data_IF_050627829581
#
_entry.id   IF_050627829581
#
_cell.length_a   1.000
_cell.length_b   1.000
_cell.length_c   1.000
_cell.angle_alpha   90.00
_cell.angle_beta   90.00
_cell.angle_gamma   90.00
#
_symmetry.space_group_name_H-M   'P 1'
#
loop_
_entity.id
_entity.type
_entity.pdbx_description
1 polymer ?
#
# COMPACT_ATOMS: atom_id res chain seq x y z
N UNK A 1 7.13 -3.43 -8.53
CA UNK A 1 6.43 -3.37 -9.21
C UNK A 1 5.64 -2.03 -9.04
N UNK A 2 5.34 -1.38 -7.59
CA UNK A 2 4.68 -0.18 -7.63
C UNK A 2 5.88 0.97 -8.05
N UNK A 3 6.95 0.75 -7.52
CA UNK A 3 8.09 1.67 -7.62
C UNK A 3 8.62 1.85 -9.27
N UNK A 4 8.55 0.16 -9.48
CA UNK A 4 8.66 0.80 -11.33
C UNK A 4 7.65 0.95 -11.89
N UNK A 5 5.96 0.81 -11.60
CA UNK A 5 5.45 1.11 -12.59
C UNK A 5 5.12 2.55 -12.41
N UNK A 6 5.12 3.47 -11.26
CA UNK A 6 5.00 4.78 -10.96
C UNK A 6 6.58 5.46 -11.20
N UNK A 7 7.57 5.15 -11.19
CA UNK A 7 8.85 5.88 -12.75
C UNK A 7 9.00 5.53 -13.96
N UNK A 8 8.41 4.42 -14.14
CA UNK A 8 8.52 4.06 -15.68
C UNK A 8 7.53 4.74 -16.45
N UNK A 9 6.38 5.54 -15.39
CA UNK A 9 5.59 6.67 -16.12
C UNK A 9 5.69 7.65 -16.23
N UNK A 10 6.98 8.23 -15.50
CA UNK A 10 8.02 9.27 -15.95
C UNK A 10 8.88 8.86 -16.31
N UNK A 11 9.54 7.67 -17.14
CA UNK A 11 10.55 7.48 -18.06
C UNK A 11 11.85 7.57 -16.70
N UNK A 12 11.64 7.25 -15.75
CA UNK A 12 12.76 6.70 -14.85
C UNK A 12 12.82 5.70 -14.20
N UNK A 13 14.06 5.03 -14.97
CA UNK A 13 14.44 3.37 -13.94
C UNK A 13 14.45 4.00 -13.06
N UNK A 14 13.96 2.59 -11.61
CA UNK A 14 14.13 2.30 -10.51
C UNK A 14 15.31 1.13 -9.85
N UNK A 15 16.35 1.58 -9.91
CA UNK A 15 17.10 0.01 -9.58
C UNK A 15 16.98 -0.23 -7.78
N UNK A 16 17.31 -0.92 -7.34
CA UNK A 16 16.87 -1.58 -6.22
C UNK A 16 18.18 -2.27 -5.81
N UNK A 17 19.15 -1.99 -5.27
CA UNK A 17 20.42 -2.89 -5.50
C UNK A 17 20.36 -3.63 -4.02
N UNK A 18 19.77 -3.95 -3.24
CA UNK A 18 19.16 -4.91 -2.39
C UNK A 18 18.49 -6.24 -2.72
N UNK A 19 17.64 -5.96 -4.13
CA UNK A 19 17.13 -6.95 -4.99
C UNK A 19 17.99 -7.67 -5.96
N UNK A 20 19.25 -7.15 -5.91
CA UNK A 20 20.23 -8.16 -7.01
C UNK A 20 20.35 -10.09 -6.99
N UNK A 21 20.29 -9.99 -8.24
CA UNK A 21 20.31 -12.17 -8.25
C UNK A 21 21.04 -12.44 -7.70
N UNK A 22 22.50 -11.70 -7.81
CA UNK A 22 23.68 -12.44 -6.80
C UNK A 22 23.52 -12.68 -5.20
N UNK A 23 22.85 -11.20 -5.02
CA UNK A 23 22.51 -11.18 -3.66
C UNK A 23 21.28 -12.16 -2.91
N UNK A 24 20.44 -11.99 -3.95
CA UNK A 24 19.09 -13.03 -3.62
C UNK A 24 19.83 -14.73 -3.49
N UNK A 25 20.25 -14.80 -4.38
CA UNK A 25 21.59 -16.23 -4.90
C UNK A 25 22.41 -16.42 -3.10
N UNK A 26 23.02 -15.77 -2.77
CA UNK A 26 23.57 -15.71 -1.96
C UNK A 26 22.92 -16.22 -0.44
N UNK A 27 21.92 -15.25 -0.11
CA UNK A 27 21.01 -15.58 1.03
C UNK A 27 20.24 -16.46 1.40
N UNK A 28 19.16 -16.58 -0.16
CA UNK A 28 18.44 -18.03 -0.24
C UNK A 28 18.49 -19.04 0.36
N UNK A 29 19.84 -19.54 0.75
CA UNK A 29 20.30 -20.94 1.61
C UNK A 29 21.31 -20.55 3.09
N UNK A 30 20.84 -19.25 3.05
CA UNK A 30 21.44 -18.85 4.58
C UNK A 30 20.33 -19.56 5.66
N UNK A 31 20.73 -19.96 6.97
CA UNK A 31 19.81 -20.81 7.89
C UNK A 31 19.15 -19.52 8.74
N UNK A 32 17.76 -19.38 8.87
CA UNK A 32 17.04 -18.68 9.70
C UNK A 32 17.53 -18.09 10.68
N UNK A 33 18.21 -18.64 11.75
CA UNK A 33 19.40 -18.00 13.23
C UNK A 33 19.99 -17.19 12.34
N UNK A 34 20.32 -17.07 11.52
CA UNK A 34 21.42 -15.47 10.85
C UNK A 34 20.93 -14.62 10.84
N UNK A 35 19.62 -14.39 10.01
CA UNK A 35 18.69 -13.58 9.28
C UNK A 35 18.03 -12.74 10.61
N UNK A 36 17.69 -13.88 11.49
CA UNK A 36 16.97 -13.22 12.80
C UNK A 36 17.15 -13.82 14.32
N UNK A 37 17.97 -13.20 15.31
CA UNK A 37 18.65 -13.43 16.19
C UNK A 37 18.49 -12.17 17.28
N UNK A 38 18.97 -12.01 18.39
CA UNK A 38 18.38 -11.27 19.65
C UNK A 38 17.24 -10.11 19.59
N UNK A 39 16.11 -10.86 19.29
CA UNK A 39 14.85 -10.17 19.21
C UNK A 39 15.20 -8.78 17.30
N UNK A 40 15.90 -9.34 16.97
CA UNK A 40 16.27 -8.35 15.71
C UNK A 40 16.09 -8.85 14.66
N UNK A 41 14.96 -7.66 13.63
CA UNK A 41 15.00 -8.45 12.16
C UNK A 41 16.61 -8.00 11.26
N UNK A 42 16.75 -8.55 10.13
CA UNK A 42 17.82 -8.55 9.11
C UNK A 42 19.39 -8.09 9.84
N UNK A 43 19.32 -9.51 11.25
CA UNK A 43 20.44 -9.55 11.82
C UNK A 43 21.63 -9.50 11.17
N UNK A 44 21.99 -10.92 10.43
CA UNK A 44 23.01 -10.77 9.25
C UNK A 44 23.58 -9.34 8.69
N UNK A 45 22.54 -8.53 8.33
CA UNK A 45 22.79 -7.26 7.62
C UNK A 45 23.57 -6.14 9.12
N UNK A 46 22.78 -6.21 9.92
CA UNK A 46 23.40 -5.18 11.23
C UNK A 46 24.83 -5.84 11.62
N UNK A 47 24.71 -7.15 11.21
CA UNK A 47 26.35 -7.56 12.17
C UNK A 47 26.64 -7.27 10.97
N UNK A 48 26.86 -7.70 9.59
CA UNK A 48 27.89 -7.29 8.68
C UNK A 48 28.22 -5.77 8.75
N UNK A 49 27.67 -4.36 9.58
CA UNK A 49 27.63 -3.40 9.77
C UNK A 49 27.88 -2.91 11.11
N UNK A 50 27.80 -3.63 12.16
CA UNK A 50 28.31 -3.34 13.35
C UNK A 50 29.72 -2.43 13.78
N UNK A 51 30.42 -2.87 12.51
CA UNK A 51 31.62 -1.41 12.93
C UNK A 51 31.80 -0.25 12.29
N UNK A 52 30.58 -0.19 11.50
CA UNK A 52 30.80 1.15 10.08
C UNK A 52 29.44 2.04 10.68
N UNK A 53 28.50 1.32 11.31
CA UNK A 53 27.34 2.17 11.58
C UNK A 53 27.21 2.63 12.94
N UNK A 54 26.78 4.15 13.50
CA UNK A 54 26.26 4.31 14.27
C UNK A 54 25.29 3.32 15.20
N UNK A 55 25.52 2.93 16.93
CA UNK A 55 24.14 2.02 17.47
C UNK A 55 22.92 2.56 17.22
N UNK A 56 22.78 3.57 17.52
CA UNK A 56 21.32 4.38 16.89
C UNK A 56 20.60 3.55 15.44
N UNK A 57 21.65 3.27 14.74
CA UNK A 57 21.07 3.20 13.35
C UNK A 57 21.14 1.18 13.20
N UNK A 58 21.80 0.84 13.66
CA UNK A 58 22.29 -0.85 13.88
C UNK A 58 20.56 -1.46 15.11
N UNK A 59 20.64 -0.38 15.47
CA UNK A 59 18.96 -1.20 17.06
C UNK A 59 18.33 -0.55 16.21
N UNK A 60 18.03 0.50 15.52
CA UNK A 60 16.62 1.26 15.03
C UNK A 60 15.73 0.07 14.48
N UNK A 61 14.72 0.24 15.17
CA UNK A 61 13.33 -0.25 15.13
C UNK A 61 12.46 -0.20 13.67
N UNK A 62 11.84 -1.26 13.01
CA UNK A 62 11.05 -0.64 11.63
C UNK A 62 9.80 0.10 12.11
N UNK A 63 9.86 1.15 12.27
CA UNK A 63 8.76 2.09 11.89
C UNK A 63 7.85 1.76 10.73
N UNK A 64 6.67 1.84 10.95
CA UNK A 64 6.01 1.70 9.62
C UNK A 64 5.72 3.29 9.05
N UNK A 65 5.60 3.44 7.78
CA UNK A 65 5.56 4.67 7.31
C UNK A 65 4.05 5.65 8.14
N UNK A 66 3.59 7.12 8.04
CA UNK A 66 2.44 7.39 8.69
C UNK A 66 1.73 6.93 8.03
N UNK A 67 0.48 6.67 8.78
CA UNK A 67 -0.86 6.83 8.20
C UNK A 67 -1.30 7.93 8.03
N UNK A 68 -2.24 8.21 7.08
CA UNK A 68 -2.90 9.72 6.33
C UNK A 68 -4.15 9.43 7.55
N UNK A 69 -3.82 10.05 8.42
CA UNK A 69 -4.88 10.23 9.72
C UNK A 69 -5.64 11.67 9.73
N UNK A 70 -5.57 12.47 8.57
CA UNK A 70 -5.90 13.79 8.06
C UNK A 70 -7.71 14.02 7.96
N UNK A 71 -8.45 14.45 8.61
CA UNK A 71 -9.96 14.17 8.33
C UNK A 71 -10.10 15.37 6.85
N UNK A 72 -9.58 16.23 6.34
CA UNK A 72 -9.08 16.67 5.55
C UNK A 72 -9.35 15.40 4.49
N UNK A 73 -7.90 14.75 4.37
CA UNK A 73 -7.83 13.95 3.31
C UNK A 73 -9.62 13.07 2.97
N UNK A 74 -9.46 12.22 4.49
CA UNK A 74 -10.92 11.62 4.00
C UNK A 74 -12.04 12.45 3.65
N UNK A 75 -12.54 13.51 4.02
CA UNK A 75 -13.33 14.76 3.06
C UNK A 75 -13.30 14.62 1.68
N UNK A 76 -11.86 14.97 1.22
CA UNK A 76 -11.70 15.05 0.38
C UNK A 76 -11.90 14.01 -0.72
N UNK A 77 -11.37 12.98 -0.48
CA UNK A 77 -11.77 11.31 -0.74
C UNK A 77 -13.31 11.10 -0.68
N UNK A 78 -14.41 11.20 0.26
CA UNK A 78 -15.39 11.20 0.15
C UNK A 78 -15.96 12.03 -0.67
N UNK A 79 -16.11 13.26 -0.85
CA UNK A 79 -16.22 14.13 -1.86
C UNK A 79 -16.13 13.66 -3.10
N UNK A 80 -14.64 13.22 -3.64
CA UNK A 80 -14.58 12.81 -5.05
C UNK A 80 -15.29 11.57 -5.33
N UNK A 81 -15.68 10.73 -4.06
CA UNK A 81 -16.14 9.35 -4.25
C UNK A 81 -18.05 9.79 -4.69
N UNK A 82 -18.25 10.45 -4.38
CA UNK A 82 -19.59 10.71 -3.90
C UNK A 82 -19.89 11.60 -5.58
N UNK A 83 -19.15 12.41 -5.73
CA UNK A 83 -18.71 13.39 -7.58
C UNK A 83 -19.09 11.55 -8.27
N UNK A 84 -18.12 10.61 -8.48
CA UNK A 84 -18.24 9.77 -9.31
C UNK A 84 -19.25 8.89 -8.91
N UNK A 85 -19.69 8.95 -8.11
CA UNK A 85 -21.27 7.82 -7.81
C UNK A 85 -22.59 8.50 -8.36
N UNK A 86 -22.69 9.86 -8.84
CA UNK A 86 -23.23 10.61 -9.79
C UNK A 86 -23.52 9.62 -11.25
N UNK A 87 -22.39 9.34 -11.72
CA UNK A 87 -22.28 8.54 -12.56
C UNK A 87 -22.98 7.72 -12.56
N UNK A 88 -24.09 7.28 -13.38
CA UNK A 88 -24.83 5.58 -12.77
C UNK A 88 -24.03 5.15 -13.56
N UNK A 89 -23.39 5.08 -14.80
CA UNK A 89 -22.69 3.66 -15.21
C UNK A 89 -21.18 3.59 -14.46
N UNK A 90 -21.17 4.06 -13.28
CA UNK A 90 -19.93 4.25 -12.76
C UNK A 90 -19.42 2.46 -12.62
N UNK A 91 -18.44 2.07 -13.07
CA UNK A 91 -17.79 0.59 -12.52
C UNK A 91 -18.18 0.32 -11.22
N UNK A 92 -18.16 0.97 -10.41
CA UNK A 92 -18.87 0.51 -8.79
C UNK A 92 -19.80 0.08 -8.38
N UNK A 93 -21.00 0.15 -9.77
CA UNK A 93 -22.38 -0.26 -9.61
C UNK A 93 -22.29 -1.87 -9.93
N UNK A 94 -20.96 -2.01 -10.57
CA UNK A 94 -21.27 -3.43 -11.37
C UNK A 94 -20.52 -4.05 -10.20
N UNK A 95 -19.58 -3.56 -9.43
CA UNK A 95 -18.46 -4.06 -8.77
C UNK A 95 -19.43 -4.74 -7.09
N UNK A 96 -20.14 -3.59 -6.45
CA UNK A 96 -20.13 -3.54 -5.57
C UNK A 96 -22.04 -2.95 -4.90
N UNK A 97 -22.83 -3.51 -4.02
CA UNK A 97 -23.94 -2.98 -3.41
C UNK A 97 -24.04 -1.54 -3.13
N UNK A 98 -24.79 -1.01 -4.19
CA UNK A 98 -25.12 0.71 -4.14
C UNK A 98 -25.35 1.08 -2.30
N UNK A 99 -26.33 0.11 -1.76
CA UNK A 99 -26.12 0.51 -0.37
C UNK A 99 -25.44 0.47 0.23
N UNK A 100 -24.11 -0.83 0.21
CA UNK A 100 -23.13 -0.84 0.68
C UNK A 100 -22.15 0.48 0.62
N UNK A 101 -21.72 1.17 -0.13
CA UNK A 101 -21.25 1.89 -1.05
C UNK A 101 -21.40 3.22 -0.36
N UNK A 102 -22.70 3.57 -0.40
CA UNK A 102 -23.35 4.90 0.51
C UNK A 102 -23.34 4.63 1.77
N UNK A 103 -23.47 3.18 2.21
CA UNK A 103 -22.99 3.47 4.16
C UNK A 103 -21.77 3.82 4.39
N UNK A 104 -21.11 3.22 3.39
CA UNK A 104 -19.00 3.16 3.52
C UNK A 104 -18.99 4.55 3.25
N UNK A 105 -19.45 5.74 2.62
CA UNK A 105 -19.20 7.07 2.75
C UNK A 105 -19.71 7.66 3.53
N UNK A 106 -20.93 7.22 3.96
CA UNK A 106 -21.93 8.19 5.12
C UNK A 106 -20.68 8.05 6.44
N UNK A 107 -20.59 6.78 6.70
CA UNK A 107 -19.73 6.67 7.90
C UNK A 107 -17.95 7.00 7.73
N UNK A 108 -17.73 8.01 6.51
CA UNK A 108 -16.47 7.91 6.20
C UNK A 108 -15.20 6.62 6.34
N UNK A 109 -15.86 5.32 5.95
CA UNK A 109 -14.97 4.46 5.84
C UNK A 109 -14.89 3.97 7.54
N UNK A 110 -16.17 4.31 8.43
CA UNK A 110 -16.02 4.12 9.80
C UNK A 110 -16.87 2.57 10.10
N UNK A 111 -17.68 2.19 9.18
CA UNK A 111 -18.46 0.78 9.00
C UNK A 111 -17.18 -0.21 8.90
N UNK A 112 -16.42 -0.09 8.06
CA UNK A 112 -15.10 -0.89 7.90
C UNK A 112 -14.19 -1.38 9.15
N UNK A 113 -14.74 -2.05 10.29
CA UNK A 113 -14.06 -2.00 10.88
C UNK A 113 -12.78 -2.81 11.10
N UNK A 114 -12.50 -3.89 10.02
CA UNK A 114 -11.17 -4.62 9.91
C UNK A 114 -10.15 -3.71 8.69
N UNK A 115 -8.61 -3.74 9.01
CA UNK A 115 -8.02 -3.89 7.71
C UNK A 115 -8.17 -4.58 6.56
N UNK A 116 -8.41 -4.07 5.62
CA UNK A 116 -9.09 -4.51 4.53
C UNK A 116 -7.49 -5.26 3.48
N UNK A 117 -6.24 -4.47 4.22
CA UNK A 117 -5.20 -4.94 3.31
C UNK A 117 -4.18 -4.89 4.31
N UNK A 118 -3.33 -5.81 4.57
CA UNK A 118 -2.14 -5.29 5.24
C UNK A 118 -2.75 -5.01 6.63
N UNK A 119 -1.91 -4.53 7.64
CA UNK A 119 -2.08 -4.03 8.84
C UNK A 119 -2.73 -2.54 9.33
N UNK A 120 -2.78 -1.79 8.07
CA UNK A 120 -2.79 -0.65 7.63
C UNK A 120 -3.99 0.23 7.43
N UNK A 121 -4.25 -0.79 6.17
CA UNK A 121 -5.71 -0.24 5.50
C UNK A 121 -6.65 -0.18 5.83
N UNK A 122 -7.05 0.66 6.49
CA UNK A 122 -8.11 0.83 7.38
C UNK A 122 -9.75 1.97 6.36
N UNK A 123 -10.96 2.08 6.43
CA UNK A 123 -11.59 3.12 6.01
C UNK A 123 -11.60 3.88 5.03
N UNK A 124 -10.20 5.27 5.75
CA UNK A 124 -10.50 6.04 4.37
C UNK A 124 -9.57 6.24 3.11
N UNK A 125 -8.20 4.72 3.77
CA UNK A 125 -7.30 4.51 2.36
C UNK A 125 -8.44 3.05 1.26
N UNK A 126 -9.59 2.50 2.30
CA UNK A 126 -10.33 1.91 1.60
C UNK A 126 -11.71 2.44 0.27
N UNK A 127 -11.98 3.60 0.75
CA UNK A 127 -12.63 4.82 -0.07
C UNK A 127 -11.76 5.18 -1.52
N UNK A 128 -10.44 5.61 -1.01
CA UNK A 128 -9.75 6.29 -2.17
C UNK A 128 -9.21 5.00 -3.02
N UNK A 129 -9.35 3.67 -2.60
CA UNK A 129 -9.03 2.88 -3.75
C UNK A 129 -10.38 2.61 -4.63
N UNK A 130 -11.42 2.51 -3.66
CA UNK A 130 -12.54 2.44 -4.57
C UNK A 130 -12.41 3.27 -5.50
N UNK A 131 -12.05 4.94 -5.33
CA UNK A 131 -11.72 5.67 -6.06
C UNK A 131 -11.27 5.92 -7.28
N UNK A 132 -9.68 5.12 -6.61
CA UNK A 132 -9.18 4.14 -7.87
C UNK A 132 -9.65 3.35 -9.06
N UNK A 133 -10.54 2.57 -8.28
CA UNK A 133 -11.14 1.59 -9.37
C UNK A 133 -12.06 2.51 -10.46
N UNK A 134 -12.81 3.60 -9.54
CA UNK A 134 -13.73 4.26 -10.56
C UNK A 134 -12.59 5.13 -11.88
N UNK A 135 -11.22 5.45 -11.45
CA UNK A 135 -11.13 6.23 -12.54
C UNK A 135 -9.96 5.49 -13.25
N UNK A 136 -9.87 3.82 -12.80
CA UNK A 136 -9.17 3.43 -13.87
C UNK A 136 -10.05 2.52 -14.72
N UNK A 137 -11.18 2.64 -14.08
CA UNK A 137 -12.42 1.81 -15.17
C UNK A 137 -12.40 2.78 -16.38
N UNK A 138 -12.55 3.95 -16.43
CA UNK A 138 -13.14 5.12 -17.04
C UNK A 138 -11.70 5.57 -17.90
N UNK A 139 -10.21 5.49 -17.21
CA UNK A 139 -9.48 5.96 -18.28
C UNK A 139 -8.94 4.84 -18.89
N UNK A 140 -9.35 3.96 -18.69
CA UNK A 140 -9.11 2.48 -19.60
C UNK A 140 -10.72 2.02 -20.46
N UNK A 141 -12.06 2.67 -19.77
CA UNK A 141 -12.59 2.37 -20.82
C UNK A 141 -13.33 0.72 -20.98
N UNK A 142 -12.77 -0.05 -19.16
CA UNK A 142 -13.24 -1.35 -19.24
C UNK A 142 -14.49 -1.75 -18.82
N UNK A 143 -14.55 -2.74 -19.60
CA UNK A 143 -15.86 -3.30 -19.38
C UNK A 143 -16.04 -4.75 -18.77
N UNK A 144 -17.16 -4.67 -18.09
CA UNK A 144 -17.15 -6.25 -17.43
C UNK A 144 -17.95 -6.57 -18.37
N UNK A 145 -17.94 -7.98 -18.45
CA UNK A 145 -18.23 -9.26 -19.27
C UNK A 145 -19.08 -9.85 -18.06
N UNK A 146 -19.48 -10.27 -17.13
CA UNK A 146 -20.55 -10.96 -16.72
C UNK A 146 -21.86 -10.01 -16.18
#
# INVERSE_FOLDING_TARGET
TRSDSQTMHASIECRVPFASAKLMQYVYNIPWKYLYHDGHEKALLRDAFKNELPIEILERKKNPYPKTHSPIYCDLVCNKLNEALKDQNSILYRLFLKDQLNELIKTKGNSFKFPWFGQLMMGPQFLAYLYQIHLWGQIYQIELDF
#
